data_IF_959398188410
#
_entry.id   IF_959398188410
#
_cell.length_a   1.000
_cell.length_b   1.000
_cell.length_c   1.000
_cell.angle_alpha   90.00
_cell.angle_beta   90.00
_cell.angle_gamma   90.00
#
_symmetry.space_group_name_H-M   'P 1'
#
loop_
_entity.id
_entity.type
_entity.pdbx_description
1 polymer ?
#
# COMPACT_ATOMS: atom_id res chain seq x y z
N UNK A 1 -17.50 -7.77 10.51
CA UNK A 1 -16.36 -7.07 9.01
C UNK A 1 -16.87 -7.47 8.14
N UNK A 2 -17.27 -6.27 7.68
CA UNK A 2 -18.08 -6.89 5.77
C UNK A 2 -16.87 -6.63 4.73
N UNK A 3 -16.91 -7.43 3.75
CA UNK A 3 -16.11 -7.54 3.00
C UNK A 3 -17.01 -7.02 1.88
N UNK A 4 -16.84 -5.20 1.57
CA UNK A 4 -17.27 -4.07 0.50
C UNK A 4 -16.01 -3.46 0.05
N UNK A 5 -16.59 -3.48 -1.22
CA UNK A 5 -15.98 -2.72 -2.31
C UNK A 5 -15.61 -1.31 -1.12
N UNK A 6 -14.03 -0.85 -1.03
CA UNK A 6 -13.64 0.19 -0.44
C UNK A 6 -12.99 0.04 1.16
N UNK A 7 -13.17 -0.86 1.38
CA UNK A 7 -12.98 -1.58 2.72
C UNK A 7 -11.82 -1.71 3.19
N UNK A 8 -10.81 -1.84 2.34
CA UNK A 8 -9.64 -2.28 2.00
C UNK A 8 -8.40 -1.39 2.27
N UNK A 9 -6.94 -1.57 3.44
CA UNK A 9 -6.26 -1.51 3.59
C UNK A 9 -4.88 -0.93 2.85
N UNK A 10 -4.86 -2.09 1.44
CA UNK A 10 -3.78 -2.22 1.05
C UNK A 10 -4.36 -2.97 -0.19
N UNK A 11 -3.69 -2.49 -1.86
CA UNK A 11 -3.85 -2.89 -2.54
C UNK A 11 -2.46 -3.89 -3.00
N UNK A 12 -2.54 -4.71 -3.77
CA UNK A 12 -1.61 -5.37 -4.38
C UNK A 12 -1.70 -5.86 -5.91
N UNK A 13 -1.01 -5.85 -6.55
CA UNK A 13 -1.21 -5.76 -8.11
C UNK A 13 0.30 -7.00 -8.42
N UNK A 14 -0.11 -7.99 -8.65
CA UNK A 14 0.58 -8.98 -9.35
C UNK A 14 1.52 -8.89 -10.79
N UNK A 15 0.35 -8.35 -11.54
CA UNK A 15 0.76 -8.27 -13.34
C UNK A 15 -0.45 -7.46 -13.66
N UNK A 16 0.44 -6.90 -14.81
CA UNK A 16 1.58 -6.80 -15.31
C UNK A 16 2.61 -6.02 -14.43
N UNK A 17 1.86 -5.10 -13.99
CA UNK A 17 2.50 -3.97 -13.26
C UNK A 17 2.67 -4.44 -11.60
N UNK A 18 3.57 -4.49 -10.73
CA UNK A 18 4.19 -5.17 -9.62
C UNK A 18 3.86 -3.97 -8.80
N UNK A 19 2.84 -3.85 -7.89
CA UNK A 19 2.49 -3.09 -7.05
C UNK A 19 1.68 -3.13 -5.98
N UNK A 20 2.48 -2.65 -4.72
CA UNK A 20 1.82 -2.90 -3.27
C UNK A 20 1.71 -1.55 -2.77
N UNK A 21 0.59 -0.83 -2.66
CA UNK A 21 -0.09 0.17 -1.71
C UNK A 21 -1.01 0.34 -0.51
N UNK A 22 -0.13 0.64 0.42
CA UNK A 22 -1.17 1.14 1.59
C UNK A 22 -1.90 2.15 1.28
N UNK A 23 -3.11 1.87 1.58
CA UNK A 23 -4.18 3.19 1.57
C UNK A 23 -4.27 4.17 2.63
N UNK A 24 -4.30 3.43 3.55
CA UNK A 24 -4.22 4.37 4.71
C UNK A 24 -3.15 5.45 4.93
N UNK A 25 -1.47 4.98 4.81
CA UNK A 25 -0.52 5.58 4.84
C UNK A 25 0.20 6.11 3.56
N UNK A 26 -0.24 5.35 2.63
CA UNK A 26 0.16 5.67 1.36
C UNK A 26 1.79 5.27 0.95
N UNK A 27 2.56 4.56 1.65
CA UNK A 27 3.45 3.81 2.01
C UNK A 27 3.15 2.79 0.64
N UNK A 28 4.14 2.52 -0.45
CA UNK A 28 4.04 1.72 -1.40
C UNK A 28 5.60 0.87 -1.67
N UNK A 29 5.08 -0.67 -2.11
CA UNK A 29 6.74 -1.16 -2.50
C UNK A 29 6.15 -1.62 -4.36
N UNK A 30 7.54 -1.74 -4.56
CA UNK A 30 7.60 -2.65 -5.78
C UNK A 30 7.95 -3.66 -6.25
N UNK A 31 8.36 -4.04 -4.80
CA UNK A 31 9.29 -5.62 -4.86
C UNK A 31 7.99 -6.28 -4.10
N UNK A 32 7.14 -6.91 -4.52
CA UNK A 32 6.21 -7.55 -4.61
C UNK A 32 6.38 -8.93 -3.51
N UNK A 33 7.63 -9.89 -4.02
CA UNK A 33 7.81 -10.73 -3.71
C UNK A 33 8.50 -10.80 -2.34
N UNK A 34 9.46 -9.43 -2.14
CA UNK A 34 9.76 -9.30 -0.46
C UNK A 34 8.58 -8.98 0.40
N UNK A 35 7.55 -8.49 0.21
CA UNK A 35 6.73 -7.72 1.00
C UNK A 35 5.60 -9.76 1.04
N UNK A 36 5.90 -10.30 -0.31
CA UNK A 36 5.36 -11.74 0.65
C UNK A 36 5.91 -12.70 1.47
N UNK A 37 7.22 -12.55 1.69
CA UNK A 37 8.48 -13.01 2.23
C UNK A 37 8.58 -12.41 3.04
N UNK A 38 7.85 -11.41 4.05
CA UNK A 38 7.94 -10.67 5.22
C UNK A 38 8.51 -9.02 5.35
N UNK A 39 8.66 -8.89 4.19
CA UNK A 39 9.65 -7.35 4.21
C UNK A 39 8.04 -6.69 4.30
N UNK A 40 7.52 -6.29 5.59
CA UNK A 40 6.39 -5.49 5.97
C UNK A 40 6.57 -3.78 6.80
N UNK A 41 7.99 -3.84 7.40
CA UNK A 41 8.26 -3.29 8.39
C UNK A 41 8.23 -1.98 7.89
N UNK A 42 8.51 -1.64 6.46
CA UNK A 42 8.28 -0.03 6.18
C UNK A 42 6.65 0.29 6.32
N UNK A 43 6.05 -0.93 5.96
CA UNK A 43 4.48 -0.20 5.97
C UNK A 43 4.10 -0.04 7.59
N UNK A 44 4.53 -0.79 8.71
CA UNK A 44 4.35 -0.97 9.90
C UNK A 44 4.95 0.28 10.44
N UNK A 45 6.06 0.71 10.28
CA UNK A 45 6.34 1.82 10.69
C UNK A 45 5.65 3.08 10.01
N UNK A 46 5.75 3.28 8.47
CA UNK A 46 4.72 4.46 8.47
C UNK A 46 3.47 4.74 9.12
N UNK A 47 2.51 3.26 9.48
CA UNK A 47 1.37 3.35 10.23
C UNK A 47 1.77 4.36 11.39
N UNK A 48 2.93 2.91 12.54
CA UNK A 48 3.36 3.64 13.85
C UNK A 48 3.86 5.53 13.85
N UNK A 49 4.09 5.77 12.89
CA UNK A 49 4.92 7.20 12.79
C UNK A 49 3.82 8.29 12.27
N UNK A 50 2.10 7.74 11.94
CA UNK A 50 1.42 8.65 11.57
C UNK A 50 1.48 8.89 10.59
N UNK A 51 1.96 8.19 9.29
CA UNK A 51 1.87 8.75 8.18
C UNK A 51 0.36 8.46 7.61
N UNK A 52 0.06 9.81 6.65
CA UNK A 52 -1.47 9.56 6.31
C UNK A 52 -1.37 9.39 4.83
N UNK A 53 -1.97 8.82 3.98
CA UNK A 53 -2.11 9.15 2.62
C UNK A 53 -2.89 10.13 2.17
N UNK A 54 -1.89 11.28 1.36
CA UNK A 54 -3.10 12.23 0.85
C UNK A 54 -3.58 12.19 -0.32
N UNK A 55 -4.71 11.85 -0.56
CA UNK A 55 -5.19 11.62 -1.82
C UNK A 55 -5.14 12.94 -2.87
N UNK A 56 -4.47 12.47 -3.65
CA UNK A 56 -4.37 13.40 -4.92
C UNK A 56 -2.95 13.61 -5.45
N UNK A 57 -1.72 13.17 -4.56
CA UNK A 57 -0.57 13.67 -4.27
C UNK A 57 0.61 13.17 -4.62
N UNK A 58 -0.20 11.91 -5.78
CA UNK A 58 0.68 11.12 -6.58
C UNK A 58 0.06 10.23 -7.79
N UNK A 59 -1.11 11.04 -7.96
CA UNK A 59 -2.24 10.59 -8.90
C UNK A 59 -1.93 11.13 -10.34
N UNK A 60 -0.92 12.35 -10.18
CA UNK A 60 -0.32 13.29 -11.55
C UNK A 60 0.33 12.86 -12.49
N UNK A 61 1.38 11.98 -11.63
CA UNK A 61 2.15 11.15 -12.67
C UNK A 61 2.20 9.95 -13.18
N UNK A 62 1.03 9.38 -12.89
CA UNK A 62 0.77 8.13 -13.57
C UNK A 62 -0.01 8.17 -15.19
#
# INVERSE_FOLDING_TARGET
GDIDWGNQIRSYVFQPYQKVLDLRTGEESGSIQSVMDGDIDNFIEAKLRGKVRVKGAKDEED
#
